data_IF_523576021372
#
_entry.id   IF_523576021372
#
_cell.length_a   1.000
_cell.length_b   1.000
_cell.length_c   1.000
_cell.angle_alpha   90.00
_cell.angle_beta   90.00
_cell.angle_gamma   90.00
#
_symmetry.space_group_name_H-M   'P 1'
#
loop_
_entity.id
_entity.type
_entity.pdbx_description
1 polymer ?
#
# COMPACT_ATOMS: atom_id res chain seq x y z
N UNK A 1 -3.18 29.28 8.32
CA UNK A 1 -3.37 27.82 8.18
C UNK A 1 -2.11 27.56 7.61
N UNK A 2 -0.83 26.33 7.21
CA UNK A 2 -0.05 26.15 6.96
C UNK A 2 -0.24 25.36 5.68
N UNK A 3 0.19 25.87 4.41
CA UNK A 3 0.12 25.25 3.14
C UNK A 3 1.32 24.71 2.24
N UNK A 4 1.21 23.73 1.22
CA UNK A 4 1.80 22.60 0.66
C UNK A 4 1.90 22.95 -0.65
N UNK A 5 2.76 23.22 -1.81
CA UNK A 5 2.95 22.99 -2.56
C UNK A 5 3.50 21.62 -3.14
N UNK A 6 2.86 20.99 -4.02
CA UNK A 6 3.05 19.58 -4.87
C UNK A 6 3.56 19.70 -6.11
N UNK A 7 4.40 19.07 -6.60
CA UNK A 7 5.47 19.17 -7.61
C UNK A 7 4.38 18.89 -9.02
N UNK A 8 3.45 18.58 -8.60
CA UNK A 8 2.07 18.95 -9.94
C UNK A 8 1.59 20.37 -10.00
N UNK A 9 1.95 21.59 -8.77
CA UNK A 9 1.67 22.56 -8.92
C UNK A 9 0.47 22.83 -7.97
N UNK A 10 -0.14 21.83 -7.47
CA UNK A 10 -1.54 21.56 -6.61
C UNK A 10 -0.97 21.84 -5.05
N UNK A 11 -2.05 22.94 -4.74
CA UNK A 11 -1.70 23.39 -3.53
C UNK A 11 -2.54 22.98 -2.22
N UNK A 12 -1.91 22.18 -1.37
CA UNK A 12 -2.74 21.21 0.24
C UNK A 12 -3.03 21.98 1.48
N UNK A 13 -3.71 22.60 1.97
CA UNK A 13 -4.00 23.26 2.96
C UNK A 13 -4.04 22.16 4.48
N UNK A 14 -3.39 22.31 5.31
CA UNK A 14 -2.74 21.38 6.27
C UNK A 14 -4.13 21.60 7.49
N UNK A 15 -5.19 20.86 7.23
CA UNK A 15 -6.21 20.49 8.52
C UNK A 15 -5.94 20.32 9.74
N UNK A 16 -5.35 18.85 9.61
CA UNK A 16 -5.19 18.54 11.39
C UNK A 16 -3.27 17.52 11.13
N UNK A 17 -3.29 17.29 12.19
CA UNK A 17 -1.95 16.58 12.29
C UNK A 17 -2.04 15.27 12.64
N UNK A 18 -2.60 14.23 12.08
CA UNK A 18 -2.37 12.76 12.33
C UNK A 18 -1.64 11.95 12.92
N UNK A 19 -0.16 12.48 13.06
CA UNK A 19 0.59 11.81 13.21
C UNK A 19 2.06 12.69 13.56
N UNK A 20 2.10 13.24 14.82
CA UNK A 20 3.34 13.95 15.25
C UNK A 20 4.37 13.22 15.99
N UNK A 21 5.86 13.08 15.72
CA UNK A 21 6.57 12.83 17.04
C UNK A 21 7.41 13.72 17.17
N UNK A 22 7.10 14.57 18.60
CA UNK A 22 7.54 14.83 19.11
C UNK A 22 9.02 15.25 19.00
N UNK A 23 10.18 14.72 19.12
CA UNK A 23 11.36 14.72 18.74
C UNK A 23 12.01 14.37 16.96
N UNK A 24 11.43 13.27 16.53
CA UNK A 24 11.44 13.50 14.87
C UNK A 24 10.45 14.12 14.10
N UNK A 25 10.95 15.22 13.58
CA UNK A 25 9.84 15.73 12.60
C UNK A 25 9.77 15.52 11.15
N UNK A 26 11.17 13.99 10.90
CA UNK A 26 11.06 13.57 9.86
C UNK A 26 9.90 12.54 9.75
N UNK A 27 9.18 12.41 10.75
CA UNK A 27 7.97 11.38 10.63
C UNK A 27 6.86 12.09 11.25
N UNK A 28 6.10 12.81 10.34
CA UNK A 28 5.26 13.67 10.71
C UNK A 28 3.91 13.51 8.83
N UNK A 29 2.92 12.80 9.92
CA UNK A 29 1.82 13.14 9.10
C UNK A 29 0.88 14.33 9.02
N UNK A 30 0.42 14.92 8.21
CA UNK A 30 -0.70 15.55 8.31
C UNK A 30 -1.83 15.21 7.54
N UNK A 31 -2.81 15.49 7.66
CA UNK A 31 -4.16 15.25 6.63
C UNK A 31 -4.07 16.54 6.23
N UNK A 32 -4.74 16.90 5.06
CA UNK A 32 -4.59 18.11 4.52
C UNK A 32 -5.65 17.95 3.60
N UNK A 33 -6.37 18.86 3.06
CA UNK A 33 -6.97 19.28 1.56
C UNK A 33 -6.65 20.06 0.45
N UNK A 34 -7.14 19.56 -0.98
CA UNK A 34 -6.52 20.35 -2.02
C UNK A 34 -7.59 21.34 -2.09
N UNK A 35 -6.95 22.69 -2.41
CA UNK A 35 -7.31 24.10 -2.06
C UNK A 35 -7.53 24.94 -3.52
N UNK A 36 -6.06 24.04 -4.48
CA UNK A 36 -6.36 24.82 -5.93
C UNK A 36 -5.04 24.81 -6.45
N UNK A 37 -4.64 25.06 -7.69
CA UNK A 37 -3.24 24.54 -8.04
C UNK A 37 -2.40 25.89 -9.04
N UNK A 38 -1.49 25.96 -9.05
CA UNK A 38 -0.80 26.82 -9.61
C UNK A 38 -0.24 26.60 -11.38
N UNK A 39 -0.23 27.86 -12.38
CA UNK A 39 0.14 27.63 -13.00
C UNK A 39 0.66 28.69 -13.52
N UNK A 40 1.65 28.57 -14.51
CA UNK A 40 2.45 29.71 -15.19
C UNK A 40 1.49 29.87 -16.84
N UNK A 41 0.98 30.98 -17.20
CA UNK A 41 0.45 31.48 -18.12
C UNK A 41 1.54 32.69 -18.44
N UNK A 42 2.19 32.54 -19.69
CA UNK A 42 2.91 33.09 -20.53
C UNK A 42 4.45 33.89 -19.36
N UNK A 43 4.90 33.02 -18.55
CA UNK A 43 5.91 33.26 -17.48
C UNK A 43 5.67 33.93 -16.22
N UNK A 44 4.16 34.30 -15.98
CA UNK A 44 3.72 34.58 -15.05
C UNK A 44 2.58 33.60 -14.04
N UNK A 45 2.75 33.28 -12.91
CA UNK A 45 2.33 32.31 -11.93
C UNK A 45 0.62 33.00 -11.44
N UNK A 46 -0.36 32.10 -12.03
CA UNK A 46 -1.75 32.21 -11.35
C UNK A 46 -1.88 31.40 -10.83
N UNK A 47 -3.10 32.33 -9.75
CA UNK A 47 -4.16 30.55 -8.91
C UNK A 47 -5.24 30.66 -10.02
N UNK A 48 -5.49 29.29 -10.26
CA UNK A 48 -6.65 29.08 -10.78
C UNK A 48 -7.60 28.22 -9.50
N UNK A 49 -8.79 28.90 -9.70
CA UNK A 49 -9.51 28.09 -8.84
C UNK A 49 -9.59 27.71 -7.20
N UNK A 50 -9.80 27.98 -6.76
CA UNK A 50 -10.18 28.06 -4.99
C UNK A 50 -10.99 26.67 -4.92
N UNK A 51 -11.07 25.72 -5.52
CA UNK A 51 -12.25 24.40 -4.93
C UNK A 51 -11.49 23.79 -3.85
N UNK A 52 -12.25 23.67 -2.59
CA UNK A 52 -12.13 23.12 -1.55
C UNK A 52 -13.00 21.83 -2.08
N UNK A 53 -12.06 20.73 -2.51
CA UNK A 53 -12.79 19.93 -2.69
C UNK A 53 -13.26 18.94 -0.98
N UNK A 54 -14.15 18.18 -1.48
CA UNK A 54 -14.14 16.74 -0.10
C UNK A 54 -13.18 15.80 0.03
N UNK A 55 -12.33 15.64 -1.23
CA UNK A 55 -10.84 15.11 -1.10
C UNK A 55 -10.39 15.49 -0.47
N UNK A 56 -10.09 14.44 0.58
CA UNK A 56 -8.58 14.73 1.70
C UNK A 56 -7.75 13.99 1.61
N UNK A 57 -6.28 14.62 1.74
CA UNK A 57 -4.93 13.82 1.54
C UNK A 57 -4.03 13.80 2.52
N UNK A 58 -3.28 13.17 2.44
CA UNK A 58 -1.98 12.61 3.75
C UNK A 58 -0.71 12.77 3.09
N UNK A 59 -0.12 13.95 4.10
CA UNK A 59 1.47 14.55 3.65
C UNK A 59 1.96 13.84 4.93
N UNK A 60 3.13 13.25 4.20
CA UNK A 60 3.57 12.39 4.79
C UNK A 60 5.14 12.86 4.91
N UNK A 61 5.73 13.96 5.12
CA UNK A 61 6.82 13.83 5.99
C UNK A 61 7.83 12.43 6.31
N UNK A 62 8.85 12.82 5.14
CA UNK A 62 9.45 10.98 5.42
C UNK A 62 11.39 11.70 5.43
N UNK A 63 12.06 10.75 5.99
CA UNK A 63 13.51 11.15 5.39
C UNK A 63 13.54 10.55 4.05
N UNK A 64 14.61 11.59 3.72
CA UNK A 64 15.13 11.47 2.27
C UNK A 64 15.39 10.27 1.82
N UNK A 65 16.14 9.25 2.34
CA UNK A 65 16.23 7.17 1.70
C UNK A 65 14.74 7.09 1.79
N UNK A 66 13.92 7.11 2.59
CA UNK A 66 12.33 6.47 2.56
C UNK A 66 12.21 7.55 1.31
N UNK A 67 11.99 8.70 1.21
CA UNK A 67 11.16 9.66 -0.31
C UNK A 67 11.68 9.29 -1.62
N UNK A 68 13.21 9.16 -1.60
CA UNK A 68 13.63 8.45 -2.70
C UNK A 68 13.10 6.87 -3.22
N UNK A 69 13.27 5.86 -2.52
CA UNK A 69 12.49 4.96 -2.33
C UNK A 69 11.68 4.30 -3.00
N UNK A 70 10.56 5.62 -2.32
CA UNK A 70 9.20 5.46 -3.19
C UNK A 70 8.97 6.57 -4.11
N UNK A 71 9.56 7.71 -4.45
CA UNK A 71 9.61 7.72 -5.90
C UNK A 71 10.25 6.49 -7.07
N UNK A 72 11.59 5.90 -6.27
CA UNK A 72 11.66 4.77 -7.64
C UNK A 72 10.55 3.58 -7.35
N UNK A 73 9.85 3.52 -6.29
CA UNK A 73 8.87 2.31 -6.63
C UNK A 73 7.42 2.93 -7.51
N UNK A 74 7.46 4.09 -7.52
CA UNK A 74 6.30 4.48 -8.06
C UNK A 74 6.57 4.65 -9.66
N UNK A 75 7.76 4.38 -10.00
CA UNK A 75 8.52 4.83 -11.31
C UNK A 75 8.44 3.48 -11.80
N UNK A 76 8.58 2.55 -10.70
CA UNK A 76 8.86 0.90 -11.46
C UNK A 76 7.17 0.37 -11.49
N UNK A 77 6.04 1.08 -11.08
CA UNK A 77 5.18 0.27 -10.77
C UNK A 77 3.56 1.47 -11.39
N UNK A 78 4.02 2.28 -12.03
CA UNK A 78 3.20 3.72 -12.31
C UNK A 78 1.64 3.26 -12.50
N UNK A 79 0.97 1.68 -13.63
CA UNK A 79 0.10 1.62 -13.52
C UNK A 79 -0.46 0.37 -12.45
N UNK A 80 0.65 0.33 -11.37
CA UNK A 80 -0.45 -0.11 -9.92
C UNK A 80 -1.37 0.20 -9.46
N UNK A 81 -2.86 -0.57 -9.93
CA UNK A 81 -3.64 -0.40 -8.61
C UNK A 81 -3.96 -0.73 -7.80
N UNK A 82 -3.10 -1.11 -7.03
CA UNK A 82 -3.23 -2.42 -5.86
C UNK A 82 -2.02 -1.49 -4.73
N UNK A 83 -0.94 -1.19 -5.18
CA UNK A 83 -0.37 -0.25 -3.94
C UNK A 83 -0.15 1.22 -4.01
N UNK A 84 -0.91 1.43 -2.79
CA UNK A 84 -1.10 3.02 -2.57
C UNK A 84 0.22 3.63 -2.44
N UNK A 85 0.78 4.02 -3.78
CA UNK A 85 1.67 5.01 -4.17
C UNK A 85 1.10 6.03 -3.87
N UNK A 86 2.19 7.08 -4.43
CA UNK A 86 2.06 9.05 -3.92
C UNK A 86 1.19 9.31 -5.13
N UNK A 87 0.61 10.05 -5.42
CA UNK A 87 -0.09 10.97 -6.02
C UNK A 87 0.33 12.18 -6.91
N UNK A 88 0.99 12.92 -5.85
CA UNK A 88 2.15 14.25 -6.14
C UNK A 88 3.25 13.74 -4.91
N UNK A 89 4.27 14.96 -4.81
CA UNK A 89 4.74 15.22 -3.78
C UNK A 89 5.65 16.49 -3.61
N UNK A 90 6.28 16.72 -2.85
CA UNK A 90 7.27 18.41 -2.52
C UNK A 90 8.38 18.08 -2.33
N UNK A 91 9.53 18.00 -3.54
CA UNK A 91 10.95 17.96 -3.37
C UNK A 91 12.16 18.57 -1.92
N UNK A 92 11.66 19.77 -1.96
CA UNK A 92 12.15 20.66 -1.29
C UNK A 92 12.09 20.21 0.50
N UNK A 93 10.61 19.15 0.79
CA UNK A 93 10.65 19.56 1.93
C UNK A 93 10.56 18.09 2.19
N UNK A 94 10.31 16.83 1.12
CA UNK A 94 10.72 15.60 1.15
C UNK A 94 9.62 15.03 1.52
N UNK A 95 8.21 15.68 0.82
CA UNK A 95 6.60 15.74 1.46
C UNK A 95 6.46 14.36 0.33
N UNK A 96 5.49 12.92 0.82
CA UNK A 96 4.71 12.48 -0.33
C UNK A 96 2.96 12.28 0.11
N UNK A 97 2.38 13.02 -0.93
CA UNK A 97 1.16 13.11 -0.78
C UNK A 97 0.39 11.78 -1.77
N UNK A 98 -0.27 11.38 -0.44
CA UNK A 98 -1.81 10.05 -0.40
C UNK A 98 -2.81 10.76 -0.86
N UNK A 99 -3.99 10.17 -1.73
CA UNK A 99 -5.29 10.13 -1.53
C UNK A 99 -5.91 9.14 -0.14
N UNK A 100 -6.55 10.14 1.02
CA UNK A 100 -6.56 9.73 1.89
C UNK A 100 -7.71 8.44 2.05
N UNK A 101 -7.51 7.49 2.70
CA UNK A 101 -7.90 6.17 3.22
C UNK A 101 -9.17 6.84 4.30
N UNK A 102 -10.30 5.89 4.56
CA UNK A 102 -11.59 6.73 5.68
C UNK A 102 -10.60 5.46 6.23
N UNK A 103 -10.19 4.62 6.69
CA UNK A 103 -9.45 3.46 7.85
C UNK A 103 -9.28 2.80 7.25
N UNK A 104 -8.03 1.77 8.31
CA UNK A 104 -7.49 0.76 8.45
C UNK A 104 -7.89 -0.70 8.03
N UNK A 105 -7.37 -1.41 7.75
CA UNK A 105 -7.94 -2.94 8.04
C UNK A 105 -7.92 -3.44 9.73
N UNK A 106 -6.69 -2.86 10.02
CA UNK A 106 -6.63 -3.06 11.64
C UNK A 106 -7.81 -2.32 12.22
N UNK A 107 -8.10 -0.95 12.12
CA UNK A 107 -9.21 -0.20 12.44
C UNK A 107 -10.72 -0.84 12.39
N UNK A 108 -10.47 -1.64 11.36
CA UNK A 108 -12.22 -1.92 10.52
C UNK A 108 -12.41 -3.08 11.54
N UNK A 109 -10.96 -4.09 11.42
CA UNK A 109 -11.37 -5.01 12.55
C UNK A 109 -11.57 -4.90 14.14
N UNK A 110 -11.24 -3.89 14.59
CA UNK A 110 -11.10 -3.89 15.57
C UNK A 110 -12.41 -3.02 16.06
N UNK A 111 -12.86 -2.13 15.18
CA UNK A 111 -14.52 -1.66 15.33
C UNK A 111 -15.36 -2.88 14.70
N UNK A 112 -15.23 -3.62 14.48
CA UNK A 112 -16.48 -4.51 14.21
C UNK A 112 -16.42 -6.02 15.27
N UNK A 113 -15.58 -5.82 16.30
CA UNK A 113 -15.44 -6.63 17.57
C UNK A 113 -15.47 -8.09 16.88
N UNK A 114 -16.25 -9.24 17.54
CA UNK A 114 -16.87 -10.21 17.42
C UNK A 114 -17.70 -10.60 16.18
N UNK A 115 -17.89 -9.32 15.18
CA UNK A 115 -18.47 -9.81 14.07
C UNK A 115 -17.50 -9.88 12.98
N UNK A 116 -17.56 -11.49 12.70
CA UNK A 116 -17.00 -12.13 12.00
C UNK A 116 -16.82 -11.29 10.31
N UNK A 117 -15.55 -10.66 9.61
CA UNK A 117 -15.67 -10.59 8.20
C UNK A 117 -15.77 -11.58 7.68
N UNK A 118 -16.69 -11.90 7.04
CA UNK A 118 -17.19 -12.76 5.92
C UNK A 118 -16.30 -13.52 4.84
N UNK A 119 -16.66 -15.01 4.70
CA UNK A 119 -15.62 -15.41 3.95
C UNK A 119 -15.21 -14.93 2.69
N UNK A 120 -16.20 -14.03 1.90
CA UNK A 120 -16.15 -13.43 0.71
C UNK A 120 -15.42 -11.60 1.04
N UNK A 121 -15.61 -11.40 1.63
CA UNK A 121 -14.81 -10.21 2.18
C UNK A 121 -13.04 -10.55 2.92
N UNK A 122 -12.74 -11.54 3.38
CA UNK A 122 -11.41 -11.96 3.91
C UNK A 122 -10.91 -12.86 2.47
N UNK A 123 -11.85 -13.70 1.64
CA UNK A 123 -10.46 -14.11 0.58
C UNK A 123 -10.30 -12.76 -0.17
N UNK A 124 -11.34 -11.91 -0.56
CA UNK A 124 -11.05 -10.51 -1.35
C UNK A 124 -9.79 -9.72 -1.03
N UNK A 125 -9.85 -9.55 0.59
CA UNK A 125 -8.89 -9.11 1.37
C UNK A 125 -7.34 -9.63 1.01
N UNK A 126 -7.55 -11.04 1.45
CA UNK A 126 -5.98 -11.77 1.08
C UNK A 126 -5.76 -12.03 -0.54
N UNK A 127 -7.00 -11.82 -1.21
CA UNK A 127 -6.25 -12.07 -2.70
C UNK A 127 -5.55 -10.58 -2.82
N UNK A 128 -6.15 -9.62 -2.31
CA UNK A 128 -6.27 -8.36 -3.08
C UNK A 128 -4.13 -7.81 -2.20
N UNK A 129 -4.04 -8.34 -1.43
CA UNK A 129 -2.17 -8.30 -0.55
C UNK A 129 -1.71 -9.02 -1.09
N UNK A 130 -2.12 -10.65 -1.78
CA UNK A 130 -1.35 -11.15 -2.16
C UNK A 130 -1.07 -10.86 -3.90
N UNK A 131 -1.85 -10.49 -4.47
CA UNK A 131 -1.75 -9.76 -5.66
C UNK A 131 -0.70 -8.36 -5.63
N UNK A 132 -0.79 -7.69 -4.47
CA UNK A 132 0.07 -6.05 -4.43
C UNK A 132 1.76 -6.59 -3.86
N UNK A 133 1.55 -7.82 -3.33
CA UNK A 133 2.80 -8.17 -2.74
C UNK A 133 3.73 -8.60 -4.24
N UNK A 134 2.61 -9.43 -5.02
CA UNK A 134 3.13 -10.14 -6.22
C UNK A 134 3.75 -9.31 -7.42
N UNK A 135 3.04 -7.59 -7.23
CA UNK A 135 3.42 -6.76 -7.87
C UNK A 135 4.80 -5.61 -7.43
N UNK A 136 5.22 -6.26 -6.20
CA UNK A 136 5.77 -5.29 -5.57
C UNK A 136 7.04 -6.03 -5.87
N UNK A 137 7.10 -7.32 -5.06
CA UNK A 137 8.39 -8.32 -4.98
C UNK A 137 8.01 -9.78 -6.22
N UNK A 138 7.88 -9.65 -7.51
CA UNK A 138 7.49 -10.80 -8.09
C UNK A 138 8.46 -12.26 -7.36
N UNK A 139 9.57 -12.11 -7.63
CA UNK A 139 10.23 -12.85 -6.61
C UNK A 139 9.70 -13.63 -5.54
N UNK A 140 8.98 -12.97 -4.64
CA UNK A 140 8.18 -13.65 -3.33
C UNK A 140 7.24 -14.18 -4.04
N UNK A 141 6.58 -14.73 -4.88
CA UNK A 141 5.91 -15.74 -5.31
C UNK A 141 6.48 -17.20 -5.32
N UNK A 142 5.80 -17.81 -4.78
CA UNK A 142 6.00 -19.37 -4.53
C UNK A 142 6.72 -20.02 -5.54
N UNK A 143 6.17 -20.18 -6.99
CA UNK A 143 6.61 -20.36 -8.32
C UNK A 143 8.12 -19.88 -8.41
N UNK A 144 8.59 -19.01 -7.55
CA UNK A 144 10.05 -18.22 -7.96
C UNK A 144 10.74 -18.64 -7.08
N UNK A 145 10.61 -18.57 -5.19
CA UNK A 145 11.54 -19.16 -4.52
C UNK A 145 11.20 -20.65 -4.18
N UNK A 146 10.45 -21.30 -4.18
CA UNK A 146 10.10 -22.64 -4.25
C UNK A 146 10.34 -23.89 -5.66
N UNK A 147 11.12 -22.44 -6.51
CA UNK A 147 11.55 -23.68 -7.56
C UNK A 147 12.56 -24.55 -6.98
N UNK A 148 13.59 -24.38 -6.00
CA UNK A 148 14.80 -25.33 -5.31
C UNK A 148 13.72 -26.59 -4.92
N UNK A 149 12.30 -26.37 -4.61
CA UNK A 149 11.73 -27.85 -3.89
C UNK A 149 11.23 -28.49 -4.51
N UNK A 150 10.68 -28.65 -6.32
CA UNK A 150 10.53 -29.41 -6.87
C UNK A 150 8.96 -29.45 -6.83
N UNK A 151 8.23 -29.68 -8.28
CA UNK A 151 6.33 -29.71 -8.38
C UNK A 151 5.70 -29.99 -6.97
N UNK A 152 6.49 -31.52 -7.05
CA UNK A 152 5.73 -32.13 -5.76
C UNK A 152 5.39 -31.02 -4.51
N UNK A 153 6.71 -30.53 -3.82
CA UNK A 153 7.03 -29.82 -2.75
C UNK A 153 5.95 -28.65 -2.88
N UNK A 154 5.71 -28.00 -3.79
CA UNK A 154 5.06 -26.47 -4.72
C UNK A 154 3.58 -27.11 -4.79
N UNK A 155 3.01 -27.99 -5.61
CA UNK A 155 1.62 -28.84 -5.07
C UNK A 155 1.42 -28.87 -3.51
N UNK A 156 2.14 -29.39 -2.75
CA UNK A 156 1.71 -30.01 -1.56
C UNK A 156 1.61 -28.39 -0.84
N UNK A 157 2.40 -27.59 -0.88
CA UNK A 157 2.39 -25.95 0.07
C UNK A 157 1.05 -25.49 -0.62
N UNK A 158 0.69 -25.52 -1.83
CA UNK A 158 -0.27 -24.55 -2.32
C UNK A 158 -1.90 -25.22 -1.95
N UNK A 159 -1.57 -26.54 -1.79
CA UNK A 159 -2.70 -27.45 -0.93
C UNK A 159 -2.83 -26.76 0.61
N UNK A 160 -1.70 -27.02 1.07
CA UNK A 160 -2.18 -26.65 2.33
C UNK A 160 -1.72 -25.46 2.85
N UNK A 161 -1.81 -24.39 1.65
CA UNK A 161 -2.37 -22.63 2.12
C UNK A 161 -3.40 -22.45 1.43
N UNK A 162 -4.53 -23.25 0.97
CA UNK A 162 -5.48 -23.20 0.18
C UNK A 162 -6.15 -22.36 1.15
N UNK A 163 -6.56 -21.09 1.13
CA UNK A 163 -8.04 -20.52 1.27
C UNK A 163 -9.43 -21.10 1.80
N UNK A 164 -9.56 -21.99 1.37
CA UNK A 164 -10.81 -22.29 0.83
C UNK A 164 -10.56 -23.84 2.13
N UNK A 165 -11.29 -24.10 3.37
CA UNK A 165 -11.25 -24.74 3.99
C UNK A 165 -10.90 -26.47 4.05
N UNK A 166 -12.14 -26.67 3.73
CA UNK A 166 -12.57 -27.86 2.55
C UNK A 166 -11.64 -28.36 1.79
N UNK A 167 -10.54 -27.66 0.98
CA UNK A 167 -10.06 -27.84 0.18
C UNK A 167 -8.40 -27.83 0.49
N UNK A 168 -7.91 -27.98 1.69
CA UNK A 168 -6.60 -28.56 2.67
C UNK A 168 -7.11 -29.71 2.88
N UNK A 169 -5.94 -30.29 2.82
CA UNK A 169 -5.62 -31.71 3.36
C UNK A 169 -5.42 -31.67 4.44
N UNK A 170 -5.91 -32.96 5.21
CA UNK A 170 -5.81 -33.19 6.51
C UNK A 170 -4.11 -33.31 6.95
N UNK A 171 -3.47 -33.14 8.23
CA UNK A 171 -2.73 -33.84 8.28
C UNK A 171 -1.95 -35.06 8.03
N UNK A 172 -2.84 -36.75 7.93
CA UNK A 172 -2.89 -37.54 7.57
C UNK A 172 -2.03 -37.74 5.92
N UNK A 173 -3.08 -36.73 4.92
CA UNK A 173 -3.02 -36.60 3.83
C UNK A 173 -1.49 -36.03 3.25
N UNK A 174 -1.38 -35.17 4.36
CA UNK A 174 -0.29 -34.68 4.01
C UNK A 174 1.13 -35.22 4.36
N UNK A 175 1.04 -36.43 5.17
CA UNK A 175 1.92 -37.07 5.67
C UNK A 175 2.55 -38.44 4.90
N UNK A 176 0.93 -38.44 4.20
CA UNK A 176 1.36 -39.73 3.25
C UNK A 176 1.67 -39.07 1.88
N UNK A 177 2.12 -38.01 1.66
CA UNK A 177 2.86 -37.81 0.01
C UNK A 177 3.88 -38.09 -0.40
N UNK A 178 4.05 -37.70 -1.57
CA UNK A 178 5.74 -38.74 -2.27
C UNK A 178 6.45 -37.83 -1.82
N UNK A 179 6.01 -36.57 -1.82
CA UNK A 179 7.37 -35.71 -1.44
C UNK A 179 8.48 -35.86 -0.23
N UNK A 180 7.61 -36.53 1.10
CA UNK A 180 8.14 -37.19 1.71
C UNK A 180 9.09 -38.25 1.63
N UNK A 181 8.37 -39.31 0.68
CA UNK A 181 9.73 -40.52 0.33
C UNK A 181 10.76 -40.06 -0.24
N UNK A 182 11.68 -39.99 0.45
CA UNK A 182 13.17 -39.75 -0.19
C UNK A 182 13.73 -41.13 -1.01
N UNK A 183 13.65 -40.84 -1.81
CA UNK A 183 14.35 -41.87 -3.06
C UNK A 183 15.69 -41.95 -2.32
N UNK A 184 16.05 -43.47 -2.39
CA UNK A 184 17.07 -44.03 -2.03
C UNK A 184 18.21 -44.07 -2.97
#
# INVERSE_FOLDING_TARGET
MSTLTGRSGRIYSIIQGVHKRPSDSKHTIFKAMYVGSLWTRQGQMSLTEIRSGEETYLLKHVPKPVYHRSHRIAAELPDSRRLRLHNDCNDEQYILVHPSLRETLLTFITKSGDSEIDFISRRTILRQVGEAIQELRPEMRLSYWGQDLGPEALQLVAAMTSLEPAARPSIDEIMGHEWWTIDN
#
